data_IF_291741612302
#
_entry.id   IF_291741612302
#
_cell.length_a   1.000
_cell.length_b   1.000
_cell.length_c   1.000
_cell.angle_alpha   90.00
_cell.angle_beta   90.00
_cell.angle_gamma   90.00
#
_symmetry.space_group_name_H-M   'P 1'
#
loop_
_entity.id
_entity.type
_entity.pdbx_description
1 polymer ?
#
# COMPACT_ATOMS: atom_id res chain seq x y z
N UNK A 1 41.26 -55.32 -29.57
CA UNK A 1 41.00 -54.59 -28.72
C UNK A 1 40.10 -53.40 -28.52
N UNK A 2 38.72 -53.37 -27.83
CA UNK A 2 37.79 -52.57 -28.70
C UNK A 2 37.73 -51.58 -27.37
N UNK A 3 38.30 -50.42 -27.63
CA UNK A 3 38.30 -48.95 -26.68
C UNK A 3 36.47 -48.61 -25.76
N UNK A 4 36.29 -48.70 -25.27
CA UNK A 4 35.33 -48.32 -25.08
C UNK A 4 34.99 -46.98 -24.08
N UNK A 5 35.01 -45.31 -24.92
CA UNK A 5 35.21 -44.39 -24.39
C UNK A 5 33.90 -44.29 -23.94
N UNK A 6 33.98 -43.90 -22.54
CA UNK A 6 32.80 -43.64 -21.21
C UNK A 6 32.35 -42.04 -22.16
N UNK A 7 31.54 -41.84 -22.93
CA UNK A 7 31.07 -39.87 -22.94
C UNK A 7 30.51 -40.31 -21.70
N UNK A 8 31.12 -39.56 -20.99
CA UNK A 8 30.36 -38.71 -19.69
C UNK A 8 29.58 -37.49 -20.33
N UNK A 9 28.10 -37.62 -20.37
CA UNK A 9 27.69 -36.55 -20.57
C UNK A 9 26.96 -35.83 -19.53
N UNK A 10 27.53 -34.93 -19.03
CA UNK A 10 27.34 -33.70 -17.71
C UNK A 10 26.36 -33.05 -18.31
N UNK A 11 25.09 -33.09 -17.80
CA UNK A 11 23.82 -32.87 -17.42
C UNK A 11 23.75 -31.19 -17.22
N UNK A 12 24.54 -30.24 -17.60
CA UNK A 12 24.18 -29.07 -17.18
C UNK A 12 22.50 -28.90 -16.21
N UNK A 13 22.78 -28.83 -14.84
CA UNK A 13 22.08 -28.26 -13.70
C UNK A 13 21.62 -26.70 -14.15
N UNK A 14 20.50 -26.38 -15.14
CA UNK A 14 20.13 -25.20 -15.33
C UNK A 14 19.03 -25.31 -13.87
N UNK A 15 20.23 -23.98 -13.10
CA UNK A 15 18.96 -23.63 -11.86
C UNK A 15 18.39 -22.25 -12.64
N UNK A 16 16.80 -22.62 -12.90
CA UNK A 16 16.00 -21.66 -13.26
C UNK A 16 15.61 -21.08 -11.40
N UNK A 17 16.25 -20.15 -11.51
CA UNK A 17 15.47 -18.77 -10.42
C UNK A 17 14.43 -18.53 -10.95
N UNK A 18 13.33 -18.95 -10.41
CA UNK A 18 12.26 -18.04 -10.41
C UNK A 18 12.45 -16.68 -9.60
N UNK A 19 12.39 -15.75 -10.05
CA UNK A 19 12.17 -14.13 -9.77
C UNK A 19 10.52 -13.90 -9.27
N UNK A 20 10.69 -14.56 -8.48
CA UNK A 20 9.04 -14.33 -7.74
C UNK A 20 8.71 -12.30 -7.21
N UNK A 21 8.56 -11.41 -8.41
CA UNK A 21 8.15 -10.21 -7.75
C UNK A 21 7.37 -10.35 -7.29
N UNK A 22 7.28 -10.31 -5.60
CA UNK A 22 6.32 -10.06 -4.68
C UNK A 22 5.90 -8.43 -4.89
N UNK A 23 4.60 -7.85 -5.96
CA UNK A 23 4.00 -6.94 -5.49
C UNK A 23 4.34 -5.94 -4.70
N UNK A 24 4.87 -5.18 -4.01
CA UNK A 24 4.86 -4.83 -2.98
C UNK A 24 3.32 -3.96 -2.09
N UNK A 25 2.59 -4.89 -1.57
CA UNK A 25 1.41 -4.77 -0.65
C UNK A 25 1.25 -4.29 0.24
N UNK A 26 1.19 -2.84 1.02
CA UNK A 26 0.92 -2.27 2.44
C UNK A 26 -0.09 -3.59 2.73
N UNK A 27 0.22 -4.22 3.98
CA UNK A 27 0.20 -4.92 4.63
C UNK A 27 -1.21 -3.91 5.11
N UNK A 28 -2.22 -4.55 5.53
CA UNK A 28 -3.14 -4.28 6.77
C UNK A 28 -2.85 -3.65 7.95
N UNK A 29 -1.88 -4.07 8.47
CA UNK A 29 -0.98 -4.17 9.96
C UNK A 29 -0.71 -2.70 9.49
N UNK A 30 0.27 -2.37 8.32
CA UNK A 30 1.15 -1.43 7.94
C UNK A 30 0.01 -0.16 8.20
N UNK A 31 -1.49 -0.44 7.17
CA UNK A 31 -2.12 0.48 6.46
C UNK A 31 -2.91 0.94 8.14
N UNK A 32 -3.52 0.13 8.97
CA UNK A 32 -4.04 0.63 10.65
C UNK A 32 -2.97 1.12 11.51
N UNK A 33 -1.55 0.88 11.48
CA UNK A 33 -0.41 1.59 11.88
C UNK A 33 -0.13 3.10 11.80
N UNK A 34 -0.59 3.16 10.29
CA UNK A 34 0.01 4.30 9.53
C UNK A 34 -1.25 5.22 9.51
N UNK A 35 -2.76 4.96 9.18
CA UNK A 35 -4.07 5.58 9.92
C UNK A 35 -3.74 6.29 11.23
N UNK A 36 -3.33 5.37 12.06
CA UNK A 36 -3.39 5.47 14.01
C UNK A 36 -2.63 6.30 13.86
N UNK A 37 -1.38 6.46 13.29
CA UNK A 37 -0.35 7.62 13.53
C UNK A 37 -0.91 9.07 12.93
N UNK A 38 -1.12 8.99 11.42
CA UNK A 38 -1.63 10.02 10.73
C UNK A 38 -3.10 10.40 10.52
N UNK A 39 -4.16 10.13 11.20
CA UNK A 39 -5.51 10.09 10.64
C UNK A 39 -6.41 10.54 11.58
N UNK A 40 -6.33 9.49 12.43
CA UNK A 40 -6.97 8.80 13.74
C UNK A 40 -7.14 9.91 15.04
N UNK A 41 -6.27 11.22 15.13
CA UNK A 41 -6.33 12.18 15.92
C UNK A 41 -7.56 13.01 15.80
N UNK A 42 -7.62 13.00 14.00
CA UNK A 42 -9.20 14.08 13.43
C UNK A 42 -9.83 13.16 13.55
N UNK A 43 -9.70 12.06 12.63
CA UNK A 43 -10.61 11.27 12.43
C UNK A 43 -11.24 10.37 12.90
N UNK A 44 -10.49 10.07 14.29
CA UNK A 44 -11.59 9.29 15.22
C UNK A 44 -10.64 7.39 15.26
N UNK A 45 -11.09 6.81 15.80
CA UNK A 45 -10.65 5.18 15.36
C UNK A 45 -11.03 4.34 14.93
N UNK A 46 -12.31 4.62 14.13
CA UNK A 46 -13.15 3.88 13.35
C UNK A 46 -13.36 5.28 11.82
N UNK A 47 -12.54 6.02 11.60
CA UNK A 47 -12.74 6.87 11.22
C UNK A 47 -14.32 7.38 11.13
N UNK A 48 -14.96 7.97 12.35
CA UNK A 48 -16.13 7.85 12.67
C UNK A 48 -16.33 9.71 12.44
N UNK A 49 -15.65 10.24 12.27
CA UNK A 49 -15.70 11.98 12.54
C UNK A 49 -15.22 12.42 11.07
N UNK A 50 -15.78 13.55 10.28
CA UNK A 50 -15.22 13.83 9.28
C UNK A 50 -15.05 13.13 8.05
N UNK A 51 -15.23 12.13 7.76
CA UNK A 51 -15.01 11.06 7.32
C UNK A 51 -16.61 10.65 6.35
N UNK A 52 -16.50 11.23 4.88
CA UNK A 52 -17.76 10.50 3.83
C UNK A 52 -17.07 9.47 3.25
N UNK A 53 -17.45 7.95 3.94
CA UNK A 53 -17.32 7.05 3.55
C UNK A 53 -18.35 6.82 2.30
N UNK A 54 -19.33 7.40 1.65
CA UNK A 54 -20.08 7.19 0.62
C UNK A 54 -19.37 7.95 -0.51
N UNK A 55 -18.57 8.69 -0.42
CA UNK A 55 -17.82 9.22 -1.55
C UNK A 55 -16.86 8.02 -2.57
N UNK A 56 -16.47 8.66 -3.20
CA UNK A 56 -15.71 7.73 -4.47
C UNK A 56 -14.11 7.88 -4.03
N UNK A 57 -13.76 6.51 -4.13
CA UNK A 57 -12.30 6.36 -3.96
C UNK A 57 -11.43 7.42 -4.29
N UNK A 58 -11.66 7.73 -5.31
CA UNK A 58 -10.68 8.42 -6.12
C UNK A 58 -11.03 10.06 -5.42
N UNK A 59 -11.73 10.61 -5.43
CA UNK A 59 -12.33 11.67 -4.38
C UNK A 59 -11.32 11.70 -3.06
N UNK A 60 -11.56 10.22 -2.42
CA UNK A 60 -11.35 10.62 -1.29
C UNK A 60 -9.65 10.37 -1.09
N UNK A 61 -8.70 9.77 -1.96
CA UNK A 61 -7.69 9.38 -2.12
C UNK A 61 -7.50 11.05 -2.81
N UNK A 62 -7.63 11.52 -3.07
CA UNK A 62 -7.11 13.25 -3.84
C UNK A 62 -7.29 13.89 -2.31
N UNK A 63 -8.52 13.25 -1.33
CA UNK A 63 -8.50 14.21 -0.43
C UNK A 63 -6.94 14.62 0.62
N UNK A 64 -6.27 13.25 0.63
CA UNK A 64 -5.81 12.58 1.65
C UNK A 64 -4.19 13.14 0.82
N UNK A 65 -4.18 13.47 -0.26
CA UNK A 65 -2.84 13.43 -1.24
C UNK A 65 -3.12 15.42 -1.18
N UNK A 66 -3.62 16.10 -1.24
CA UNK A 66 -3.78 17.36 -1.35
C UNK A 66 -4.33 18.38 -0.12
N UNK A 67 -4.98 17.62 0.57
CA UNK A 67 -5.61 18.37 2.06
C UNK A 67 -6.88 18.80 1.27
N UNK A 68 -7.40 18.94 2.61
CA UNK A 68 -8.33 19.87 2.02
C UNK A 68 -8.33 21.27 3.42
N UNK A 69 -9.00 22.37 2.82
CA UNK A 69 -8.81 23.62 3.36
C UNK A 69 -10.92 24.42 3.66
N UNK A 70 -11.48 23.54 4.84
CA UNK A 70 -12.50 24.25 5.17
C UNK A 70 -12.88 25.33 5.61
N UNK A 71 -13.82 25.96 5.14
CA UNK A 71 -13.91 27.82 5.71
C UNK A 71 -13.92 27.58 7.28
N UNK A 72 -13.96 26.39 8.17
CA UNK A 72 -13.67 26.64 9.77
C UNK A 72 -12.54 25.47 9.83
N UNK A 73 -11.27 26.14 10.78
CA UNK A 73 -9.91 25.51 10.94
C UNK A 73 -10.68 24.13 11.71
N UNK A 74 -10.02 23.06 11.89
CA UNK A 74 -8.57 22.65 11.45
C UNK A 74 -8.73 22.14 9.83
N UNK A 75 -7.57 22.65 9.58
CA UNK A 75 -7.68 22.41 7.94
C UNK A 75 -7.05 20.64 7.96
N UNK A 76 -7.24 20.07 7.08
CA UNK A 76 -6.11 18.48 6.21
C UNK A 76 -5.06 19.01 5.85
N UNK A 77 -4.00 18.29 6.06
CA UNK A 77 -3.05 18.77 5.49
C UNK A 77 -3.05 17.73 4.25
N UNK A 78 -2.08 18.36 3.54
CA UNK A 78 -1.76 17.39 2.09
C UNK A 78 -0.34 16.29 2.37
N UNK A 79 -1.09 15.33 2.94
CA UNK A 79 -0.35 14.49 3.16
C UNK A 79 0.75 13.95 1.68
N UNK A 80 0.63 14.07 0.47
CA UNK A 80 2.16 13.85 -0.45
C UNK A 80 3.23 14.44 0.28
N UNK A 81 2.98 16.01 0.56
CA UNK A 81 3.78 16.79 0.85
C UNK A 81 4.98 16.28 2.17
N UNK A 82 3.84 15.18 3.15
CA UNK A 82 4.49 14.45 4.42
C UNK A 82 4.98 12.77 4.01
N UNK A 83 5.25 12.81 2.77
CA UNK A 83 5.74 11.17 2.33
C UNK A 83 4.77 10.19 2.04
N UNK A 84 3.55 10.28 1.82
CA UNK A 84 2.52 10.01 1.30
C UNK A 84 2.23 9.24 0.21
N UNK A 85 2.50 8.46 -0.21
CA UNK A 85 2.25 8.14 -1.86
C UNK A 85 0.82 7.82 -2.30
N UNK A 86 0.38 7.97 -3.83
CA UNK A 86 -0.76 7.77 -4.00
C UNK A 86 -1.23 6.17 -3.88
N UNK A 87 -0.12 5.16 -4.06
CA UNK A 87 -0.65 3.81 -3.16
C UNK A 87 -0.72 3.65 -1.98
N UNK A 88 -0.19 4.73 -0.97
CA UNK A 88 -0.66 4.53 0.57
C UNK A 88 -1.82 4.85 0.87
N UNK A 89 -1.93 6.30 0.15
CA UNK A 89 -3.44 6.94 -0.28
C UNK A 89 -4.64 6.13 -0.50
N UNK A 90 -4.39 5.06 -1.35
CA UNK A 90 -5.60 3.96 -1.84
C UNK A 90 -5.53 3.31 -0.72
N UNK A 91 -4.77 2.73 -0.28
CA UNK A 91 -4.80 2.07 0.96
C UNK A 91 -5.45 2.07 2.18
N UNK A 92 -4.80 3.73 2.25
CA UNK A 92 -5.42 4.20 3.68
C UNK A 92 -7.17 4.43 3.42
N UNK A 93 -7.42 4.89 2.37
CA UNK A 93 -8.71 4.73 1.86
C UNK A 93 -9.68 3.50 1.87
N UNK A 94 -9.41 2.67 1.95
CA UNK A 94 -9.59 0.90 1.65
C UNK A 94 -10.01 0.91 3.04
N UNK A 95 -8.80 1.09 3.80
CA UNK A 95 -8.92 0.85 5.29
C UNK A 95 -10.23 1.34 6.01
N UNK A 96 -9.85 3.48 5.74
CA UNK A 96 -11.18 3.67 6.32
C UNK A 96 -12.56 3.25 6.37
N UNK A 97 -12.87 2.44 4.98
CA UNK A 97 -14.08 2.33 4.61
C UNK A 97 -14.44 0.95 5.23
N UNK A 98 -13.54 -0.07 5.29
CA UNK A 98 -13.29 -0.97 6.34
C UNK A 98 -13.63 -1.04 7.88
N UNK A 99 -13.46 0.03 8.20
CA UNK A 99 -14.02 -0.01 9.41
C UNK A 99 -15.86 0.28 9.68
N UNK A 100 -16.31 -0.11 10.94
CA UNK A 100 -17.18 -0.12 11.51
C UNK A 100 -17.78 0.84 12.45
#
# INVERSE_FOLDING_TARGET
MKRIAAVLFGIPLVATVLLISVPARTNSDDDAALYKSKCAMCHGATAEKKVDKTKADDELIQTVLKGKKPEKPPNMPAFEERGITADQAKALVGYMKSLK
#
